data_IF_528003884194
#
_entry.id   IF_528003884194
#
_cell.length_a   1.000
_cell.length_b   1.000
_cell.length_c   1.000
_cell.angle_alpha   90.00
_cell.angle_beta   90.00
_cell.angle_gamma   90.00
#
_symmetry.space_group_name_H-M   'P 1'
#
loop_
_entity.id
_entity.type
_entity.pdbx_description
1 polymer ?
#
# COMPACT_ATOMS: atom_id res chain seq x y z
N UNK A 1 13.12 3.52 -8.90
CA UNK A 1 12.45 4.43 -8.17
C UNK A 1 13.11 4.62 -6.71
N UNK A 2 13.26 5.91 -6.34
CA UNK A 2 13.95 6.25 -5.32
C UNK A 2 12.15 6.18 -4.01
N UNK A 3 12.18 6.22 -3.32
CA UNK A 3 10.96 6.04 -2.20
C UNK A 3 9.67 7.23 -2.19
N UNK A 4 11.18 8.42 -2.15
CA UNK A 4 9.29 9.31 -3.04
C UNK A 4 8.93 9.12 -3.95
N UNK A 5 8.99 9.17 -5.20
CA UNK A 5 8.57 8.68 -6.12
C UNK A 5 7.89 7.28 -5.98
N UNK A 6 8.44 6.24 -5.36
CA UNK A 6 7.33 4.76 -5.14
C UNK A 6 6.07 5.75 -4.21
N UNK A 7 6.13 6.76 -3.63
CA UNK A 7 5.22 6.96 -2.15
C UNK A 7 4.09 7.67 -3.07
N UNK A 8 4.50 8.47 -4.03
CA UNK A 8 4.44 9.25 -5.14
C UNK A 8 2.94 8.25 -6.27
N UNK A 9 3.46 7.77 -6.53
CA UNK A 9 2.85 6.29 -7.47
C UNK A 9 2.20 5.42 -7.03
N UNK A 10 2.18 4.78 -5.87
CA UNK A 10 1.21 4.51 -4.80
C UNK A 10 -0.19 5.36 -4.62
N UNK A 11 0.09 6.52 -4.58
CA UNK A 11 -1.13 7.73 -4.09
C UNK A 11 -1.68 7.82 -5.07
N UNK A 12 -0.99 8.17 -6.45
CA UNK A 12 -1.41 8.15 -7.84
C UNK A 12 -2.64 6.94 -8.22
N UNK A 13 -1.74 5.78 -7.83
CA UNK A 13 -2.43 4.37 -7.93
C UNK A 13 -4.09 4.50 -7.41
N UNK A 14 -3.62 4.83 -5.88
CA UNK A 14 -5.06 4.83 -5.33
C UNK A 14 -5.81 6.07 -5.84
N UNK A 15 -5.94 6.82 -6.34
CA UNK A 15 -6.78 8.05 -6.78
C UNK A 15 -6.89 7.70 -8.04
N UNK A 16 -6.26 6.69 -8.82
CA UNK A 16 -6.89 6.53 -10.48
C UNK A 16 -7.82 5.17 -10.28
N UNK A 17 -7.86 4.49 -9.14
CA UNK A 17 -8.51 3.35 -8.73
C UNK A 17 -10.17 4.20 -8.30
N UNK A 18 -9.79 5.01 -7.37
CA UNK A 18 -11.03 5.61 -7.13
C UNK A 18 -11.95 6.26 -8.36
N UNK A 19 -11.28 6.64 -8.98
CA UNK A 19 -11.74 7.18 -10.28
C UNK A 19 -12.45 6.49 -11.38
N UNK A 20 -11.67 5.03 -11.20
CA UNK A 20 -12.44 3.60 -11.92
C UNK A 20 -13.34 3.25 -11.01
N UNK A 21 -14.02 3.74 -10.39
CA UNK A 21 -15.05 2.79 -9.42
C UNK A 21 -14.66 2.47 -8.19
N UNK A 22 -13.42 1.83 -8.15
CA UNK A 22 -13.09 0.96 -6.84
C UNK A 22 -13.49 1.37 -4.95
N UNK A 23 -14.00 2.57 -5.42
CA UNK A 23 -13.93 2.89 -3.95
C UNK A 23 -15.09 2.56 -2.96
N UNK A 24 -14.51 2.30 -1.86
CA UNK A 24 -15.28 1.41 -0.53
C UNK A 24 -15.02 2.28 0.67
N UNK A 25 -15.42 3.01 0.87
CA UNK A 25 -14.83 3.60 1.76
C UNK A 25 -13.77 4.13 2.02
N UNK A 26 -12.84 3.53 3.22
CA UNK A 26 -11.88 3.12 3.82
C UNK A 26 -11.57 2.05 3.51
N UNK A 27 -12.06 1.18 2.55
CA UNK A 27 -11.78 -0.18 2.50
C UNK A 27 -10.50 -0.41 1.04
N UNK A 28 -9.80 -1.29 0.71
CA UNK A 28 -9.13 -1.48 -0.36
C UNK A 28 -7.74 -0.80 -0.54
N UNK A 29 -6.52 -1.22 -0.35
CA UNK A 29 -5.74 -1.06 -0.28
C UNK A 29 -4.42 -1.65 -1.38
N UNK A 30 -3.48 -0.48 -1.56
CA UNK A 30 -2.28 -0.81 -2.43
C UNK A 30 -0.64 -0.64 -1.57
N UNK A 31 -0.45 -1.97 -1.76
CA UNK A 31 1.09 -1.89 -1.45
C UNK A 31 2.40 -2.45 -2.80
N UNK A 32 3.66 -1.66 -2.75
CA UNK A 32 5.13 -1.70 -3.48
C UNK A 32 5.69 -2.28 -2.55
N UNK A 33 6.73 -3.00 -2.89
CA UNK A 33 8.07 -3.55 -2.59
C UNK A 33 8.90 -1.64 -2.23
N UNK A 34 9.76 -1.97 -1.71
CA UNK A 34 10.70 -1.09 -1.24
C UNK A 34 12.04 -1.98 -2.31
N UNK A 35 12.79 -1.50 -3.22
CA UNK A 35 13.65 -2.46 -3.92
C UNK A 35 14.83 -2.26 -3.32
N UNK A 36 15.33 -3.34 -2.84
CA UNK A 36 16.90 -4.54 -1.92
C UNK A 36 15.99 -4.22 -0.38
N UNK A 37 14.88 -4.40 -0.31
CA UNK A 37 14.52 -4.05 1.63
C UNK A 37 13.43 -4.88 1.90
N UNK A 38 13.72 -5.93 2.63
CA UNK A 38 12.47 -6.99 2.91
C UNK A 38 11.40 -5.38 3.99
N UNK A 39 10.64 -4.54 3.09
CA UNK A 39 10.20 -3.72 3.46
C UNK A 39 8.72 -3.57 2.12
N UNK A 40 7.77 -2.88 2.57
CA UNK A 40 6.57 -2.51 1.40
C UNK A 40 6.38 -0.78 2.25
N UNK A 41 5.39 -0.33 1.29
CA UNK A 41 4.97 0.71 1.53
C UNK A 41 3.42 0.12 1.34
N UNK A 42 2.27 0.87 1.90
CA UNK A 42 0.78 0.80 2.04
C UNK A 42 0.44 1.84 1.74
N UNK A 43 -0.79 1.95 1.54
CA UNK A 43 -2.22 2.61 1.92
C UNK A 43 -2.06 2.67 3.45
N UNK A 44 -2.54 3.33 4.15
CA UNK A 44 -2.87 3.30 5.67
C UNK A 44 -4.34 2.79 5.91
N UNK A 45 -4.56 2.48 7.30
CA UNK A 45 -6.64 2.10 6.83
C UNK A 45 -7.52 3.25 7.10
N UNK A 46 -7.04 4.73 7.34
CA UNK A 46 -8.48 5.66 7.93
C UNK A 46 -8.47 6.73 6.99
N UNK A 47 -8.18 6.02 5.67
CA UNK A 47 -8.03 6.78 4.62
C UNK A 47 -9.05 5.92 3.23
N UNK A 48 -9.98 6.75 2.67
CA UNK A 48 -10.11 6.11 1.08
C UNK A 48 -9.25 6.20 0.18
N UNK A 49 -9.68 5.70 -0.70
CA UNK A 49 -8.32 5.65 -2.03
C UNK A 49 -8.17 6.84 -2.38
N UNK A 50 -9.12 7.79 -2.73
CA UNK A 50 -9.20 8.87 -3.31
C UNK A 50 -8.58 9.97 -2.37
N UNK A 51 -8.49 9.68 -1.16
CA UNK A 51 -7.79 10.68 -0.01
C UNK A 51 -6.22 10.66 -0.01
N UNK A 52 -5.90 9.75 -0.24
CA UNK A 52 -4.69 8.91 -0.26
C UNK A 52 -3.51 10.21 -1.33
N UNK A 53 -2.57 10.70 0.04
CA UNK A 53 -1.48 11.70 -0.44
C UNK A 53 0.15 10.71 -0.12
N UNK A 54 0.88 11.11 -0.75
CA UNK A 54 2.31 10.71 -0.77
C UNK A 54 2.57 10.50 1.10
N UNK A 55 2.18 11.79 1.85
CA UNK A 55 2.65 12.11 3.08
C UNK A 55 1.45 10.73 3.82
N UNK A 56 1.14 10.44 3.72
CA UNK A 56 -0.10 9.40 3.80
C UNK A 56 0.57 7.98 4.37
N UNK A 57 1.40 7.68 3.17
CA UNK A 57 1.98 5.96 3.23
C UNK A 57 2.74 5.93 4.30
N UNK A 58 2.57 4.65 4.74
CA UNK A 58 3.30 3.72 5.58
C UNK A 58 4.06 2.78 5.58
N UNK A 59 5.17 3.06 6.21
CA UNK A 59 6.22 1.27 5.91
C UNK A 59 5.88 0.35 6.64
N UNK A 60 5.59 -0.98 6.61
CA UNK A 60 5.51 -2.03 6.68
C UNK A 60 6.44 -3.05 6.85
N UNK A 61 6.93 -4.05 7.26
CA UNK A 61 7.81 -5.34 6.99
C UNK A 61 7.22 -6.26 6.52
N UNK A 62 7.90 -7.56 6.35
CA UNK A 62 7.29 -8.32 5.74
C UNK A 62 6.67 -9.47 6.80
N UNK A 63 6.51 -8.73 7.71
CA UNK A 63 5.72 -9.71 9.21
C UNK A 63 4.54 -8.66 9.50
N UNK A 64 3.80 -8.36 8.84
CA UNK A 64 3.14 -7.60 9.22
C UNK A 64 2.96 -6.28 9.86
N UNK A 65 4.25 -5.52 10.91
CA UNK A 65 4.49 -4.82 11.39
C UNK A 65 4.63 -3.82 10.80
N UNK A 66 4.40 -2.46 11.56
CA UNK A 66 4.29 -1.21 11.12
C UNK A 66 5.60 -0.63 11.34
N UNK A 67 6.30 -0.05 10.59
CA UNK A 67 8.16 0.52 10.81
C UNK A 67 7.67 1.95 11.00
N UNK A 68 7.37 2.64 9.87
CA UNK A 68 7.23 4.25 10.05
C UNK A 68 6.07 4.28 9.22
N UNK A 69 6.30 5.54 9.84
CA UNK A 69 4.36 6.74 9.01
C UNK A 69 3.17 6.70 10.22
N UNK A 70 3.02 7.98 10.26
CA UNK A 70 2.00 8.40 11.11
C UNK A 70 0.50 7.76 11.30
N UNK A 71 -0.27 6.77 10.37
CA UNK A 71 -1.27 6.42 10.25
C UNK A 71 -1.15 4.84 10.78
N UNK A 72 -1.74 4.26 11.00
CA UNK A 72 -2.62 2.40 11.32
C UNK A 72 -2.37 1.87 9.94
N UNK A 73 -1.99 0.54 10.04
CA UNK A 73 -1.60 -0.38 8.88
C UNK A 73 -3.37 -1.11 8.83
N UNK A 74 -3.25 -1.39 7.99
CA UNK A 74 -4.72 -2.49 7.74
C UNK A 74 -4.41 -3.80 8.38
N UNK A 75 -5.44 -4.53 9.03
CA UNK A 75 -4.94 -6.13 9.28
C UNK A 75 -5.31 -7.12 8.36
N UNK A 76 -5.53 -7.06 7.32
CA UNK A 76 -5.24 -7.65 5.43
C UNK A 76 -4.09 -7.54 5.48
N UNK A 77 -2.94 -7.07 6.07
CA UNK A 77 -1.64 -6.41 5.27
C UNK A 77 -1.04 -7.97 5.10
N UNK A 78 -1.28 -9.07 5.74
CA UNK A 78 -1.12 -10.37 5.99
C UNK A 78 -0.95 -10.99 4.25
N UNK A 79 -2.22 -10.58 3.44
CA UNK A 79 -2.30 -11.08 2.38
C UNK A 79 -1.53 -10.62 1.22
N UNK A 80 -0.84 -9.45 1.44
CA UNK A 80 0.30 -8.54 1.03
C UNK A 80 1.50 -9.15 1.24
N UNK A 81 1.91 -9.39 2.77
CA UNK A 81 3.35 -9.91 2.88
C UNK A 81 3.56 -11.18 2.47
N UNK A 82 2.26 -12.37 3.15
CA UNK A 82 2.72 -13.46 1.92
C UNK A 82 2.97 -13.87 0.52
N UNK A 83 2.19 -12.84 -0.23
CA UNK A 83 2.56 -12.65 -1.43
C UNK A 83 3.83 -12.11 -1.64
N UNK A 84 4.52 -10.86 -1.06
CA UNK A 84 6.02 -10.88 -0.90
C UNK A 84 7.09 -11.62 -0.52
N UNK A 85 6.70 -12.24 0.08
CA UNK A 85 7.66 -13.67 0.79
C UNK A 85 7.60 -14.75 0.26
N UNK A 86 6.48 -15.00 -0.88
CA UNK A 86 6.22 -16.50 -1.80
C UNK A 86 6.97 -15.53 -3.22
N UNK A 87 6.61 -14.93 -3.72
CA UNK A 87 6.79 -14.48 -4.51
C UNK A 87 8.13 -12.99 -5.05
N UNK A 88 9.33 -13.25 -4.77
CA UNK A 88 9.75 -12.17 -5.23
C UNK A 88 10.10 -11.49 -6.17
N UNK A 89 9.70 -11.65 -7.40
CA UNK A 89 9.14 -11.62 -8.40
C UNK A 89 8.32 -10.74 -8.80
N UNK A 90 7.28 -10.17 -7.87
CA UNK A 90 5.84 -9.84 -7.24
C UNK A 90 6.23 -8.08 -6.83
N UNK A 91 5.67 -6.91 -7.53
CA UNK A 91 6.48 -6.08 -6.54
C UNK A 91 5.01 -4.73 -5.75
N UNK A 92 4.16 -5.11 -6.21
CA UNK A 92 2.92 -4.52 -5.88
C UNK A 92 1.97 -5.50 -5.65
N UNK A 93 0.96 -5.42 -4.88
CA UNK A 93 -0.29 -6.13 -4.59
C UNK A 93 -1.53 -5.11 -4.48
N UNK A 94 -2.78 -5.35 -5.25
CA UNK A 94 -3.85 -4.31 -5.33
C UNK A 94 -5.07 -5.45 -4.57
N UNK A 95 -5.26 -4.75 -3.30
CA UNK A 95 -6.97 -5.12 -2.82
C UNK A 95 -7.85 -4.63 -3.25
N UNK A 96 -8.92 -4.67 -3.89
CA UNK A 96 -10.30 -3.72 -4.07
C UNK A 96 -11.62 -4.46 -3.73
N UNK A 97 -12.79 -4.02 -3.95
CA UNK A 97 -14.25 -4.20 -3.60
C UNK A 97 -15.07 -4.12 -4.68
N UNK A 98 -14.47 -3.98 -6.50
CA UNK A 98 -15.77 -3.94 -7.24
C UNK A 98 -17.36 -4.50 -7.20
#
# INVERSE_FOLDING_TARGET
MNIKELKETLAYSCNILAQEGHWDNILGHVSVRIPKQDRILMKPHSFGLEEIRPQHIIVCNLDGKKIEGKYERHSEIFIHTEIFKARPDVNCVVHTHP
#
